data_IF_419786875534
#
_entry.id   IF_419786875534
#
_cell.length_a   1.000
_cell.length_b   1.000
_cell.length_c   1.000
_cell.angle_alpha   90.00
_cell.angle_beta   90.00
_cell.angle_gamma   90.00
#
_symmetry.space_group_name_H-M   'P 1'
#
loop_
_entity.id
_entity.type
_entity.pdbx_description
1 polymer ?
#
# COMPACT_ATOMS: atom_id res chain seq x y z
N UNK A 1 -20.08 -10.99 10.83
CA UNK A 1 -18.91 -9.89 11.00
C UNK A 1 -20.26 -9.09 11.36
N UNK A 2 -20.00 -8.70 12.81
CA UNK A 2 -20.77 -7.29 13.40
C UNK A 2 -20.48 -6.21 12.21
N UNK A 3 -21.55 -5.66 11.69
CA UNK A 3 -21.33 -4.16 11.29
C UNK A 3 -21.09 -2.89 11.95
N UNK A 4 -19.58 -2.49 12.23
CA UNK A 4 -19.05 -1.83 13.30
C UNK A 4 -19.68 -0.13 12.41
N UNK A 5 -20.51 0.61 13.16
CA UNK A 5 -20.99 1.64 12.68
C UNK A 5 -20.22 2.85 13.00
N UNK A 6 -20.12 3.68 12.53
CA UNK A 6 -19.05 4.95 12.66
C UNK A 6 -19.68 5.99 12.48
N UNK A 7 -20.26 6.82 13.85
CA UNK A 7 -20.96 7.68 14.16
C UNK A 7 -20.15 9.12 13.42
N UNK A 8 -20.32 9.73 12.65
CA UNK A 8 -19.36 10.96 12.71
C UNK A 8 -19.95 12.61 13.23
N UNK A 9 -19.23 13.22 14.31
CA UNK A 9 -19.46 14.30 14.98
C UNK A 9 -19.26 15.58 13.88
N UNK A 10 -18.95 15.34 12.52
CA UNK A 10 -18.58 16.54 11.87
C UNK A 10 -20.13 17.10 10.64
N UNK A 11 -20.10 18.07 10.46
CA UNK A 11 -21.26 18.54 9.60
C UNK A 11 -20.19 17.91 8.01
N UNK A 12 -20.90 17.13 7.45
CA UNK A 12 -20.43 16.67 6.02
C UNK A 12 -21.11 17.54 4.93
N UNK A 13 -20.42 17.58 4.23
CA UNK A 13 -20.53 18.45 2.68
C UNK A 13 -20.91 16.86 1.67
N UNK A 14 -21.81 17.16 1.04
CA UNK A 14 -21.94 16.13 -0.18
C UNK A 14 -20.88 16.01 -1.06
N UNK A 15 -20.46 14.49 -1.26
CA UNK A 15 -19.39 14.20 -2.27
C UNK A 15 -20.09 13.84 -3.59
N UNK A 16 -19.93 14.35 -4.50
CA UNK A 16 -19.94 13.96 -5.86
C UNK A 16 -19.37 13.05 -7.04
N UNK A 17 -19.32 12.43 -7.50
CA UNK A 17 -18.36 11.47 -8.44
C UNK A 17 -19.17 12.23 -9.80
N UNK A 18 -18.18 11.63 -10.72
CA UNK A 18 -18.23 12.05 -12.66
C UNK A 18 -18.89 10.04 -13.15
N UNK A 19 -20.14 10.53 -13.51
CA UNK A 19 -20.86 8.87 -14.54
C UNK A 19 -19.90 9.08 -15.73
N UNK A 20 -19.50 7.90 -16.24
CA UNK A 20 -18.76 8.09 -17.34
C UNK A 20 -19.51 6.02 -18.14
N UNK A 21 -20.46 6.65 -19.09
CA UNK A 21 -20.64 5.86 -19.93
C UNK A 21 -19.44 4.57 -20.72
N UNK A 22 -19.94 3.43 -21.11
CA UNK A 22 -18.69 2.74 -22.27
C UNK A 22 -18.04 3.25 -23.09
N UNK A 23 -19.06 4.61 -23.81
CA UNK A 23 -18.16 5.31 -25.15
C UNK A 23 -17.41 6.24 -24.44
N UNK A 24 -17.46 6.69 -23.36
CA UNK A 24 -16.19 7.74 -22.24
C UNK A 24 -16.77 8.76 -22.40
N UNK A 25 -18.27 8.77 -23.04
CA UNK A 25 -18.76 10.15 -22.37
C UNK A 25 -19.33 10.34 -21.14
N UNK A 26 -19.48 11.49 -20.58
CA UNK A 26 -20.05 12.06 -19.05
C UNK A 26 -21.13 12.15 -19.34
N UNK A 27 -22.05 11.30 -18.70
CA UNK A 27 -23.49 11.31 -18.35
C UNK A 27 -24.14 12.11 -17.32
N UNK A 28 -23.85 11.45 -15.77
CA UNK A 28 -23.95 12.36 -15.07
C UNK A 28 -23.00 12.66 -13.86
N UNK A 29 -23.69 13.52 -13.04
CA UNK A 29 -23.19 13.15 -11.64
C UNK A 29 -23.46 12.22 -10.74
N UNK A 30 -23.36 11.57 -10.09
CA UNK A 30 -23.98 10.78 -8.87
C UNK A 30 -23.16 11.09 -7.38
N UNK A 31 -24.35 11.14 -6.34
CA UNK A 31 -23.98 11.60 -5.30
C UNK A 31 -22.97 10.31 -4.69
N UNK A 32 -22.42 10.49 -3.52
CA UNK A 32 -21.51 9.70 -3.21
C UNK A 32 -21.78 9.16 -2.05
N UNK A 33 -21.64 7.53 -1.54
CA UNK A 33 -22.20 7.18 0.27
C UNK A 33 -20.97 8.76 1.03
N UNK A 34 -21.68 8.35 1.96
CA UNK A 34 -21.27 9.08 3.54
C UNK A 34 -19.88 8.66 3.74
N UNK A 35 -19.54 7.37 3.60
CA UNK A 35 -17.93 7.54 3.85
C UNK A 35 -17.14 8.38 2.85
N UNK A 36 -17.28 8.72 1.60
CA UNK A 36 -16.54 9.41 1.20
C UNK A 36 -16.67 10.90 1.74
N UNK A 37 -17.23 11.29 2.66
CA UNK A 37 -17.51 12.85 3.20
C UNK A 37 -16.67 12.71 4.75
N UNK A 38 -15.96 11.54 5.10
CA UNK A 38 -15.34 11.44 6.27
C UNK A 38 -13.69 12.39 6.04
N UNK A 39 -13.69 13.02 7.47
CA UNK A 39 -12.38 13.44 7.01
C UNK A 39 -11.30 12.59 7.05
N UNK A 40 -9.79 13.68 6.04
CA UNK A 40 -9.02 12.88 5.46
C UNK A 40 -8.00 12.75 6.58
N UNK A 41 -7.50 11.95 7.57
CA UNK A 41 -6.60 11.57 8.40
C UNK A 41 -5.06 11.33 7.55
N UNK A 42 -4.08 11.66 7.57
CA UNK A 42 -3.35 11.06 7.10
C UNK A 42 -2.07 10.39 7.54
N UNK A 43 -2.14 11.20 9.25
CA UNK A 43 -2.17 10.17 10.12
C UNK A 43 -1.97 8.38 10.76
N UNK A 44 -3.43 8.73 10.79
CA UNK A 44 -4.08 6.91 10.56
C UNK A 44 -3.45 6.31 9.36
N UNK A 45 -3.46 7.23 8.18
CA UNK A 45 -3.54 6.33 6.78
C UNK A 45 -1.66 5.75 6.91
N UNK A 46 -0.81 6.48 7.51
CA UNK A 46 0.56 6.29 7.40
C UNK A 46 0.76 5.60 8.13
N UNK A 47 0.15 5.13 9.35
CA UNK A 47 0.57 4.30 10.32
C UNK A 47 -0.34 2.88 9.94
N UNK A 48 -1.16 3.24 9.29
CA UNK A 48 -1.64 1.74 8.86
C UNK A 48 -1.01 1.02 7.75
N UNK A 49 -0.61 1.54 6.78
CA UNK A 49 0.56 1.94 5.55
C UNK A 49 1.78 1.18 6.40
N UNK A 50 2.24 1.66 7.24
CA UNK A 50 4.01 1.65 8.01
C UNK A 50 3.34 -0.15 8.97
N UNK A 51 2.30 -0.14 9.45
CA UNK A 51 1.65 -1.72 10.25
C UNK A 51 1.74 -2.81 8.84
N UNK A 52 1.30 -2.46 7.46
CA UNK A 52 0.94 -3.75 6.70
C UNK A 52 2.25 -3.88 5.90
N UNK A 53 2.99 -3.22 6.04
CA UNK A 53 4.81 -2.91 5.47
C UNK A 53 5.48 -3.43 6.04
N UNK A 54 5.69 -3.02 7.77
CA UNK A 54 6.32 -4.35 8.30
C UNK A 54 5.63 -5.63 8.48
N UNK A 55 4.62 -6.50 8.74
CA UNK A 55 4.05 -7.29 8.41
C UNK A 55 4.60 -8.64 7.83
N UNK A 56 4.94 -7.78 5.97
CA UNK A 56 5.65 -8.29 5.20
C UNK A 56 7.33 -8.43 5.08
N UNK A 57 7.91 -7.96 6.69
CA UNK A 57 9.62 -7.99 6.58
C UNK A 57 9.58 -9.10 7.52
N UNK A 58 10.22 -10.34 6.79
CA UNK A 58 10.82 -11.93 7.64
C UNK A 58 11.77 -11.21 8.77
N UNK A 59 11.85 -12.52 9.72
CA UNK A 59 13.13 -12.10 10.86
C UNK A 59 13.95 -12.77 10.03
N UNK A 60 14.57 -11.36 10.72
CA UNK A 60 16.20 -12.14 10.08
C UNK A 60 17.80 -11.78 11.37
N UNK A 61 18.72 -12.25 11.15
CA UNK A 61 19.25 -11.87 11.92
C UNK A 61 20.71 -12.97 11.90
N UNK A 62 21.52 -13.36 12.90
CA UNK A 62 22.68 -14.38 12.64
C UNK A 62 21.98 -15.19 13.78
N UNK A 63 22.72 -16.10 13.38
CA UNK A 63 22.62 -17.49 14.81
C UNK A 63 23.46 -16.37 16.42
N UNK A 64 22.50 -16.83 17.02
CA UNK A 64 22.59 -16.24 18.40
C UNK A 64 23.69 -16.46 19.18
N UNK A 65 24.03 -18.10 18.83
CA UNK A 65 25.43 -18.10 19.65
C UNK A 65 26.77 -18.18 18.76
N UNK A 66 26.60 -17.46 17.75
CA UNK A 66 28.01 -17.22 16.91
C UNK A 66 28.70 -16.23 17.55
N UNK A 67 30.04 -16.69 17.31
CA UNK A 67 31.27 -16.14 18.80
C UNK A 67 30.94 -16.50 19.91
N UNK A 68 29.94 -17.27 20.04
CA UNK A 68 29.54 -17.29 21.54
C UNK A 68 29.76 -18.75 22.49
N UNK A 69 30.28 -19.97 21.12
CA UNK A 69 30.17 -21.48 21.77
C UNK A 69 31.80 -21.46 21.96
N UNK A 70 32.71 -20.83 21.63
CA UNK A 70 33.95 -21.39 22.36
C UNK A 70 33.94 -20.06 23.54
N UNK A 71 34.06 -20.85 24.66
CA UNK A 71 34.09 -20.16 26.06
C UNK A 71 35.50 -20.12 26.00
N UNK A 72 36.29 -19.10 26.67
CA UNK A 72 37.92 -19.07 27.41
C UNK A 72 37.48 -18.14 28.50
N UNK A 73 38.53 -18.28 29.33
CA UNK A 73 39.13 -17.71 30.81
C UNK A 73 40.01 -16.88 30.17
N UNK A 74 40.02 -15.59 31.12
CA UNK A 74 40.79 -15.20 31.46
C UNK A 74 42.20 -15.37 32.14
N UNK A 75 43.34 -14.97 31.50
CA UNK A 75 44.41 -15.92 31.91
C UNK A 75 44.86 -14.78 33.77
N UNK A 76 44.60 -13.63 34.07
CA UNK A 76 44.40 -12.61 34.99
C UNK A 76 46.15 -11.70 34.58
N UNK A 77 46.48 -11.64 35.82
CA UNK A 77 47.76 -10.43 35.79
C UNK A 77 48.70 -11.36 35.99
N UNK A 78 49.96 -11.14 35.46
CA UNK A 78 51.45 -11.57 35.55
C UNK A 78 51.48 -12.28 34.20
N UNK A 79 50.60 -11.97 33.15
CA UNK A 79 51.38 -13.45 31.92
C UNK A 79 51.82 -12.05 31.09
N UNK A 80 51.95 -11.06 31.30
CA UNK A 80 52.35 -9.96 30.19
C UNK A 80 51.36 -9.73 28.83
N UNK A 81 50.15 -10.59 29.27
CA UNK A 81 48.88 -10.87 27.83
C UNK A 81 47.58 -9.77 28.12
N UNK A 82 47.19 -8.92 27.14
CA UNK A 82 45.83 -8.75 27.82
C UNK A 82 44.92 -9.49 28.07
N UNK A 83 43.97 -9.46 29.31
CA UNK A 83 43.23 -9.67 30.45
C UNK A 83 42.04 -9.94 29.42
N UNK A 84 41.55 -10.52 28.35
CA UNK A 84 40.74 -11.13 27.30
C UNK A 84 40.73 -12.58 27.85
N UNK A 85 39.48 -13.40 27.37
CA UNK A 85 38.97 -14.37 27.44
C UNK A 85 39.59 -15.38 26.72
N UNK A 86 40.68 -16.17 26.61
CA UNK A 86 41.56 -17.37 26.09
C UNK A 86 41.41 -18.84 26.06
N UNK A 87 41.46 -19.42 24.85
CA UNK A 87 41.73 -20.60 24.76
C UNK A 87 43.15 -21.13 25.50
N UNK A 88 43.60 -22.31 25.76
CA UNK A 88 44.71 -22.87 26.27
C UNK A 88 45.83 -22.80 25.58
N UNK A 89 45.66 -22.69 23.98
CA UNK A 89 46.74 -22.20 23.11
C UNK A 89 46.21 -20.72 23.06
N UNK A 90 46.15 -20.34 24.06
CA UNK A 90 46.40 -18.75 23.76
C UNK A 90 45.45 -17.65 23.06
N UNK A 91 44.86 -18.29 22.44
CA UNK A 91 43.95 -17.40 21.29
C UNK A 91 42.78 -16.65 22.10
N UNK A 92 42.50 -15.90 22.00
CA UNK A 92 41.65 -14.62 22.47
C UNK A 92 40.41 -14.85 21.86
N UNK A 93 38.61 -15.05 22.87
CA UNK A 93 37.92 -15.78 22.14
C UNK A 93 36.56 -15.01 22.94
N UNK A 94 35.40 -15.28 22.30
CA UNK A 94 34.19 -14.73 22.99
C UNK A 94 34.19 -12.92 22.96
N UNK A 95 35.39 -12.33 23.13
CA UNK A 95 35.60 -10.79 23.12
C UNK A 95 35.15 -9.89 21.91
N UNK A 96 34.27 -8.72 21.55
CA UNK A 96 33.76 -8.46 20.91
C UNK A 96 35.02 -7.72 19.60
N UNK A 97 36.42 -7.55 20.46
CA UNK A 97 37.81 -6.99 20.16
C UNK A 97 38.52 -8.08 19.31
N UNK A 98 37.73 -9.01 19.24
CA UNK A 98 38.78 -10.33 18.54
C UNK A 98 38.61 -10.99 17.69
N UNK A 99 39.43 -11.91 17.27
CA UNK A 99 39.12 -12.06 15.81
C UNK A 99 38.72 -13.71 16.09
N UNK A 100 36.94 -13.34 15.19
CA UNK A 100 36.38 -14.55 15.24
C UNK A 100 35.58 -14.55 16.61
N UNK A 101 35.34 -13.44 17.31
CA UNK A 101 34.56 -13.26 19.01
C UNK A 101 33.37 -12.70 18.46
N UNK A 102 32.36 -12.78 19.56
CA UNK A 102 31.10 -12.30 19.25
C UNK A 102 30.83 -10.73 18.73
N UNK A 103 29.73 -11.08 18.00
CA UNK A 103 29.44 -9.11 17.56
C UNK A 103 28.65 -8.56 18.88
N UNK A 104 28.94 -7.29 19.24
CA UNK A 104 27.98 -6.91 20.09
C UNK A 104 26.60 -6.47 19.30
N UNK A 105 26.12 -6.01 20.10
CA UNK A 105 24.58 -6.03 19.02
C UNK A 105 24.61 -6.53 18.01
N UNK A 106 24.52 -7.80 17.63
CA UNK A 106 24.09 -8.93 16.35
C UNK A 106 23.03 -8.51 16.02
N UNK A 107 22.07 -8.49 14.66
CA UNK A 107 21.00 -8.74 14.28
C UNK A 107 20.34 -9.60 14.54
N UNK A 108 19.44 -10.13 15.72
CA UNK A 108 18.54 -11.21 15.93
C UNK A 108 17.47 -11.37 15.10
N UNK A 109 17.02 -13.01 15.04
CA UNK A 109 15.38 -12.84 14.56
C UNK A 109 14.88 -13.07 15.56
N UNK A 110 15.19 -13.22 16.98
CA UNK A 110 13.91 -12.62 17.79
C UNK A 110 13.29 -10.94 17.86
N UNK A 111 13.93 -10.10 17.30
CA UNK A 111 13.45 -9.03 16.99
C UNK A 111 11.88 -8.96 16.47
N UNK A 112 11.12 -8.27 17.40
CA UNK A 112 9.76 -7.72 16.76
C UNK A 112 9.73 -6.85 15.82
N UNK A 113 9.04 -7.14 14.65
CA UNK A 113 9.85 -5.96 12.76
C UNK A 113 8.53 -5.91 12.79
N UNK A 114 6.96 -6.35 13.69
CA UNK A 114 5.79 -6.07 13.32
C UNK A 114 4.84 -4.60 14.22
N UNK A 115 4.47 -4.07 13.31
CA UNK A 115 3.64 -2.74 14.30
C UNK A 115 2.09 -3.13 14.34
N UNK A 116 1.62 -3.58 15.31
CA UNK A 116 0.72 -3.90 15.67
C UNK A 116 0.07 -2.40 15.52
N UNK A 117 -1.40 -2.70 14.92
CA UNK A 117 -2.38 -1.88 14.84
C UNK A 117 -3.48 -2.20 15.17
N UNK A 118 -4.57 -1.52 15.84
CA UNK A 118 -5.97 -1.88 16.29
C UNK A 118 -6.75 -2.14 14.94
N UNK A 119 -8.15 -3.05 15.20
CA UNK A 119 -8.57 -3.46 14.01
C UNK A 119 -9.69 -1.78 13.51
N UNK A 120 -9.82 -1.31 14.78
CA UNK A 120 -10.84 -0.45 14.20
C UNK A 120 -10.09 1.11 13.71
N UNK A 121 -8.63 1.00 14.25
CA UNK A 121 -7.78 1.82 13.22
C UNK A 121 -7.62 1.83 12.25
N UNK A 122 -7.25 0.73 11.65
CA UNK A 122 -7.29 0.08 10.36
C UNK A 122 -8.89 0.80 9.23
N UNK A 123 -9.73 -0.20 10.09
CA UNK A 123 -10.79 0.56 8.91
C UNK A 123 -11.28 1.76 9.06
N UNK A 124 -10.95 2.24 10.36
CA UNK A 124 -11.04 4.18 10.24
C UNK A 124 -9.66 4.80 9.12
N UNK A 125 -8.47 3.83 8.87
CA UNK A 125 -7.80 4.38 8.19
C UNK A 125 -7.97 4.00 6.18
N UNK A 126 -9.07 3.23 6.41
CA UNK A 126 -9.40 2.48 5.38
C UNK A 126 -10.53 3.58 4.37
N UNK A 127 -11.35 4.28 5.96
CA UNK A 127 -12.49 5.28 5.36
C UNK A 127 -12.08 6.46 4.94
N UNK A 128 -11.01 7.04 5.54
CA UNK A 128 -10.06 8.18 5.62
C UNK A 128 -9.08 7.87 4.04
N UNK A 129 -8.76 6.76 3.93
CA UNK A 129 -7.90 6.75 2.52
C UNK A 129 -9.22 7.05 1.45
N UNK A 130 -10.52 6.17 1.34
CA UNK A 130 -11.67 6.03 0.78
C UNK A 130 -11.93 7.59 0.34
N UNK A 131 -12.28 8.49 1.40
CA UNK A 131 -12.46 9.68 1.56
C UNK A 131 -11.67 10.56 0.46
N UNK A 132 -10.35 10.19 0.84
CA UNK A 132 -9.46 11.10 0.07
C UNK A 132 -9.65 11.13 -1.53
N UNK A 133 -9.94 9.94 -2.01
CA UNK A 133 -10.36 9.65 -3.43
C UNK A 133 -11.20 10.94 -3.63
N UNK A 134 -12.36 11.06 -3.43
CA UNK A 134 -13.25 11.98 -3.82
C UNK A 134 -12.65 13.98 -3.80
N UNK A 135 -11.18 14.01 -2.93
CA UNK A 135 -10.58 15.35 -3.32
C UNK A 135 -10.12 15.45 -3.86
N UNK A 136 -10.38 16.21 -4.81
CA UNK A 136 -9.60 16.56 -6.31
C UNK A 136 -8.33 17.07 -6.08
N UNK A 137 -8.09 18.45 -5.08
CA UNK A 137 -6.62 18.70 -4.42
C UNK A 137 -5.74 17.67 -4.62
N UNK A 138 -6.44 16.78 -3.51
CA UNK A 138 -5.55 15.82 -2.92
C UNK A 138 -4.75 14.72 -4.14
N UNK A 139 -6.04 14.57 -4.65
CA UNK A 139 -5.20 13.61 -6.28
C UNK A 139 -4.48 14.54 -7.03
N UNK A 140 -4.52 15.70 -7.01
CA UNK A 140 -3.87 16.05 -8.25
C UNK A 140 -2.37 16.78 -7.50
N UNK A 141 -1.58 16.14 -6.50
CA UNK A 141 -1.05 16.50 -5.14
C UNK A 141 0.07 15.51 -5.89
N UNK A 142 -0.64 14.21 -6.15
CA UNK A 142 0.28 12.87 -6.54
C UNK A 142 0.93 12.74 -8.23
N UNK A 143 0.09 14.19 -9.12
CA UNK A 143 0.57 14.44 -10.62
C UNK A 143 0.03 13.64 -11.48
N UNK A 144 -1.26 13.03 -11.06
CA UNK A 144 -2.53 12.66 -11.93
C UNK A 144 -2.56 13.83 -13.08
N UNK A 145 -2.96 12.89 -14.22
CA UNK A 145 -3.57 13.80 -15.62
C UNK A 145 -4.72 13.66 -15.71
N UNK A 146 -5.95 14.74 -15.46
CA UNK A 146 -6.91 14.98 -15.02
C UNK A 146 -7.83 15.79 -16.09
N UNK A 147 -8.61 14.96 -17.33
CA UNK A 147 -9.50 16.02 -18.16
C UNK A 147 -10.26 17.32 -17.34
N UNK A 148 -10.33 18.55 -17.92
CA UNK A 148 -11.15 19.61 -17.39
C UNK A 148 -12.36 18.72 -17.81
N UNK A 149 -12.77 18.33 -18.05
CA UNK A 149 -13.95 18.43 -18.48
C UNK A 149 -14.72 17.09 -17.45
N UNK A 150 -13.69 16.60 -16.18
CA UNK A 150 -13.98 16.12 -15.26
C UNK A 150 -13.47 16.63 -13.90
N UNK A 151 -15.25 17.36 -13.51
CA UNK A 151 -14.75 18.40 -12.70
C UNK A 151 -15.15 17.42 -10.71
N UNK A 152 -16.13 16.02 -11.05
CA UNK A 152 -15.92 15.51 -9.65
C UNK A 152 -15.21 14.30 -10.01
N UNK A 153 -14.37 13.64 -8.72
CA UNK A 153 -13.90 12.47 -8.98
C UNK A 153 -14.42 11.89 -7.92
N UNK A 154 -14.44 10.67 -7.15
CA UNK A 154 -14.14 9.42 -8.05
C UNK A 154 -14.64 9.20 -9.59
N UNK A 155 -13.92 8.23 -10.48
CA UNK A 155 -14.98 8.33 -11.87
C UNK A 155 -15.56 7.13 -11.41
N UNK A 156 -16.70 7.24 -11.56
CA UNK A 156 -18.04 6.03 -11.61
C UNK A 156 -18.03 5.64 -12.80
N UNK A 157 -17.77 4.41 -13.32
CA UNK A 157 -18.18 3.32 -14.77
C UNK A 157 -19.09 2.74 -14.33
N UNK A 158 -20.04 2.44 -15.44
CA UNK A 158 -21.36 1.73 -15.74
C UNK A 158 -20.99 0.96 -15.92
N UNK A 159 -22.32 -0.46 -14.90
CA UNK A 159 -21.95 -1.78 -14.66
C UNK A 159 -21.50 -2.12 -16.30
N UNK A 160 -21.64 -2.30 -17.24
CA UNK A 160 -20.97 -2.58 -18.28
C UNK A 160 -19.71 -2.76 -18.47
N UNK A 161 -19.31 -1.82 -17.82
CA UNK A 161 -17.61 -1.80 -17.77
C UNK A 161 -16.62 -3.07 -17.39
N UNK A 162 -17.89 -3.93 -16.55
CA UNK A 162 -17.36 -4.93 -15.92
C UNK A 162 -17.34 -6.01 -16.88
N UNK A 163 -17.60 -6.06 -18.12
CA UNK A 163 -17.51 -7.19 -18.83
C UNK A 163 -16.49 -7.15 -20.03
N UNK A 164 -15.78 -6.30 -19.82
CA UNK A 164 -14.81 -6.05 -20.82
C UNK A 164 -13.63 -7.09 -20.22
N UNK A 165 -13.59 -7.89 -21.51
CA UNK A 165 -12.35 -8.67 -21.65
C UNK A 165 -11.03 -8.78 -22.01
N UNK A 166 -10.63 -7.65 -22.84
CA UNK A 166 -10.03 -7.22 -23.63
C UNK A 166 -9.10 -6.05 -23.13
N UNK A 167 -7.95 -6.08 -23.13
CA UNK A 167 -6.71 -4.57 -22.73
C UNK A 167 -7.17 -3.70 -23.45
N UNK A 168 -7.34 -4.27 -24.89
CA UNK A 168 -7.83 -3.16 -26.09
C UNK A 168 -9.09 -2.49 -25.99
N UNK A 169 -9.74 -2.69 -25.29
CA UNK A 169 -11.38 -2.10 -24.65
C UNK A 169 -11.06 -1.19 -23.96
N UNK A 170 -10.61 -1.70 -23.00
CA UNK A 170 -10.09 -1.07 -21.52
C UNK A 170 -9.28 0.12 -22.63
N UNK A 171 -7.67 0.01 -23.07
CA UNK A 171 -7.26 1.03 -23.43
C UNK A 171 -7.67 1.95 -24.19
N UNK A 172 -9.05 1.70 -25.37
CA UNK A 172 -9.96 2.38 -26.09
C UNK A 172 -10.78 3.54 -24.75
N UNK A 173 -11.49 2.99 -24.06
CA UNK A 173 -12.18 3.44 -23.20
C UNK A 173 -11.57 4.55 -22.22
N UNK A 174 -10.08 4.34 -21.80
CA UNK A 174 -9.51 5.25 -21.24
C UNK A 174 -8.75 6.48 -22.07
N UNK A 175 -8.90 6.11 -23.56
CA UNK A 175 -8.85 6.99 -24.45
C UNK A 175 -9.69 8.09 -24.54
N UNK A 176 -10.54 7.91 -24.66
CA UNK A 176 -11.87 8.50 -24.96
C UNK A 176 -12.41 9.36 -23.41
N UNK A 177 -11.83 8.56 -22.52
CA UNK A 177 -12.21 9.20 -20.94
C UNK A 177 -10.86 10.53 -20.97
N UNK A 178 -10.06 10.60 -21.85
CA UNK A 178 -8.30 11.35 -21.92
C UNK A 178 -7.47 11.09 -20.77
N UNK A 179 -8.03 9.67 -19.90
CA UNK A 179 -7.04 9.25 -18.66
C UNK A 179 -5.77 8.31 -19.21
N UNK A 180 -5.83 8.39 -20.07
CA UNK A 180 -4.59 6.93 -20.87
C UNK A 180 -3.01 7.46 -20.74
N UNK A 181 -3.18 8.98 -20.66
CA UNK A 181 -1.98 9.47 -20.28
C UNK A 181 -1.29 9.05 -18.96
N UNK A 182 -2.02 8.84 -17.95
CA UNK A 182 -1.62 8.14 -16.80
C UNK A 182 -0.97 6.76 -16.64
N UNK A 183 -1.52 6.05 -17.41
CA UNK A 183 -0.33 4.81 -18.37
C UNK A 183 0.50 5.18 -18.83
N UNK A 184 0.57 5.85 -19.80
CA UNK A 184 1.55 5.89 -20.42
C UNK A 184 3.01 6.36 -19.46
N UNK A 185 2.69 7.27 -18.78
CA UNK A 185 3.29 8.18 -17.52
C UNK A 185 3.91 6.42 -16.63
N UNK A 186 2.79 5.87 -16.42
CA UNK A 186 3.26 5.00 -15.87
C UNK A 186 4.41 3.76 -16.35
N UNK A 187 4.14 3.41 -17.50
CA UNK A 187 4.87 2.67 -18.53
C UNK A 187 6.55 3.41 -18.72
N UNK A 188 6.50 4.71 -18.43
CA UNK A 188 7.87 5.02 -18.67
C UNK A 188 8.99 5.67 -17.77
N UNK A 189 7.85 5.43 -16.62
CA UNK A 189 8.29 5.17 -15.15
C UNK A 189 9.16 3.87 -14.78
N UNK A 190 8.95 2.80 -15.61
CA UNK A 190 9.71 1.65 -15.70
C UNK A 190 10.67 1.64 -16.07
N UNK A 191 11.83 1.60 -14.59
CA UNK A 191 13.14 1.39 -14.53
C UNK A 191 14.08 0.13 -14.16
N UNK A 192 14.97 -0.30 -14.27
CA UNK A 192 16.14 -1.35 -13.65
C UNK A 192 16.43 -0.71 -11.91
N UNK A 193 16.17 -1.39 -10.81
CA UNK A 193 16.21 -1.49 -9.85
C UNK A 193 17.19 -1.12 -9.40
N UNK A 194 17.78 -0.01 -8.90
CA UNK A 194 19.00 0.13 -8.12
C UNK A 194 19.45 -1.01 -7.12
N UNK A 195 20.73 -1.22 -6.59
CA UNK A 195 21.15 -2.23 -5.56
C UNK A 195 20.68 -3.41 -5.89
N UNK A 196 20.99 -4.35 -4.85
CA UNK A 196 20.91 -5.98 -5.14
C UNK A 196 19.35 -6.88 -5.06
N UNK A 197 18.36 -6.05 -4.88
CA UNK A 197 16.92 -6.27 -5.34
C UNK A 197 16.77 -7.05 -6.76
N UNK A 198 17.49 -6.07 -7.70
CA UNK A 198 17.45 -6.78 -8.95
C UNK A 198 17.61 -8.73 -9.00
N UNK A 199 18.99 -8.62 -8.51
CA UNK A 199 19.24 -10.23 -8.33
C UNK A 199 18.65 -11.09 -7.84
N UNK A 200 17.40 -10.69 -7.22
CA UNK A 200 16.33 -11.73 -5.80
C UNK A 200 15.35 -11.31 -6.77
N UNK A 201 15.06 -11.79 -8.48
CA UNK A 201 13.72 -11.33 -8.80
C UNK A 201 12.84 -10.38 -9.46
N UNK A 202 13.43 -9.25 -8.30
CA UNK A 202 12.79 -7.68 -8.50
C UNK A 202 13.75 -6.34 -9.16
N UNK A 203 13.47 -7.06 -10.54
CA UNK A 203 14.72 -6.46 -11.34
C UNK A 203 14.05 -5.20 -11.78
N UNK A 204 13.07 -4.56 -12.09
CA UNK A 204 12.08 -3.79 -12.75
C UNK A 204 11.54 -2.95 -11.15
N UNK A 205 11.33 -1.78 -11.71
CA UNK A 205 10.70 -0.97 -10.66
C UNK A 205 9.61 0.07 -11.23
N UNK A 206 8.52 0.07 -11.32
CA UNK A 206 7.26 1.00 -11.43
C UNK A 206 6.76 2.26 -10.72
N UNK A 207 6.00 3.12 -11.19
CA UNK A 207 5.24 3.81 -10.59
C UNK A 207 3.83 3.42 -10.01
N UNK A 208 3.18 3.83 -9.01
CA UNK A 208 1.96 3.22 -8.65
C UNK A 208 0.67 4.54 -9.43
N UNK A 209 0.47 3.96 -10.37
CA UNK A 209 -0.31 4.53 -11.40
C UNK A 209 -1.88 4.67 -11.05
N UNK A 210 -3.26 4.28 -11.84
CA UNK A 210 -4.54 4.17 -11.33
C UNK A 210 -4.75 3.03 -10.39
N UNK A 211 -6.17 3.41 -10.08
CA UNK A 211 -6.77 2.38 -8.76
C UNK A 211 -8.15 2.40 -9.84
N UNK A 212 -8.91 0.62 -9.65
CA UNK A 212 -9.81 0.26 -10.22
C UNK A 212 -10.33 -0.45 -9.00
N UNK A 213 -11.64 0.04 -8.78
CA UNK A 213 -12.39 -0.37 -7.66
C UNK A 213 -13.55 -1.63 -8.37
N UNK A 214 -13.73 -2.99 -8.52
CA UNK A 214 -14.70 -3.42 -9.21
C UNK A 214 -15.39 -4.36 -8.35
N UNK A 215 -16.75 -4.82 -8.69
CA UNK A 215 -17.61 -5.17 -7.61
C UNK A 215 -17.31 -6.94 -7.03
N UNK A 216 -16.56 -7.53 -8.21
CA UNK A 216 -16.30 -8.82 -7.92
C UNK A 216 -14.82 -9.24 -8.14
N UNK A 217 -13.81 -10.33 -7.79
CA UNK A 217 -12.75 -10.72 -8.08
C UNK A 217 -12.67 -11.58 -9.54
N UNK A 218 -13.93 -12.04 -10.08
CA UNK A 218 -14.45 -12.92 -10.82
C UNK A 218 -14.75 -12.24 -11.72
N UNK A 219 -14.72 -10.71 -12.21
CA UNK A 219 -15.03 -9.97 -13.36
C UNK A 219 -13.90 -10.17 -14.26
N UNK A 220 -14.46 -10.43 -15.72
CA UNK A 220 -13.41 -10.84 -17.01
C UNK A 220 -12.49 -8.75 -16.80
N UNK A 221 -12.89 -7.89 -16.91
CA UNK A 221 -12.30 -6.64 -16.73
C UNK A 221 -11.20 -6.88 -15.66
N UNK A 222 -10.46 -7.96 -15.08
CA UNK A 222 -9.68 -8.11 -14.05
C UNK A 222 -8.43 -8.44 -14.53
N UNK A 223 -8.88 -8.92 -15.74
CA UNK A 223 -7.87 -9.86 -16.34
C UNK A 223 -6.91 -8.79 -17.67
N UNK A 224 -7.77 -7.98 -18.39
CA UNK A 224 -7.82 -6.66 -18.85
C UNK A 224 -6.68 -5.60 -18.10
N UNK A 225 -7.07 -5.71 -16.76
CA UNK A 225 -6.41 -4.22 -16.14
C UNK A 225 -4.97 -5.19 -15.32
N UNK A 226 -4.59 -6.31 -14.98
CA UNK A 226 -3.58 -7.11 -14.78
C UNK A 226 -2.65 -6.74 -15.70
N UNK A 227 -2.62 -6.65 -16.73
CA UNK A 227 -1.78 -6.19 -18.16
C UNK A 227 -1.32 -5.14 -18.02
N UNK A 228 -1.98 -3.93 -17.51
CA UNK A 228 -1.84 -2.68 -17.42
C UNK A 228 -0.82 -2.07 -16.50
N UNK A 229 0.08 -1.42 -16.97
CA UNK A 229 1.17 -1.02 -16.13
C UNK A 229 0.65 0.10 -14.84
N UNK A 230 1.49 -0.32 -13.80
CA UNK A 230 1.08 0.61 -12.67
C UNK A 230 -0.19 0.73 -12.39
N UNK A 231 -1.32 0.18 -12.74
CA UNK A 231 -2.73 -0.11 -12.23
C UNK A 231 -2.76 -1.57 -11.47
N UNK A 232 -3.72 -1.06 -10.66
CA UNK A 232 -3.89 -2.12 -9.39
C UNK A 232 -5.79 -2.04 -9.29
N UNK A 233 -6.02 -3.63 -8.61
CA UNK A 233 -7.47 -3.61 -8.77
C UNK A 233 -7.45 -3.71 -7.49
N UNK A 234 -8.87 -3.57 -6.88
CA UNK A 234 -9.42 -3.72 -5.53
C UNK A 234 -11.10 -3.91 -5.59
N UNK A 235 -12.05 -5.54 -5.00
CA UNK A 235 -12.76 -5.06 -4.87
C UNK A 235 -13.08 -4.77 -3.09
N UNK A 236 -14.69 -4.50 -3.12
CA UNK A 236 -15.25 -4.03 -2.15
C UNK A 236 -15.01 -4.85 -0.72
N UNK A 237 -14.53 -6.31 -0.95
CA UNK A 237 -14.60 -7.25 0.34
C UNK A 237 -13.23 -7.40 0.38
N UNK A 238 -11.98 -7.27 -0.70
CA UNK A 238 -10.72 -6.86 -0.25
C UNK A 238 -9.97 -5.93 -0.25
N UNK A 239 -10.36 -4.85 0.61
CA UNK A 239 -9.83 -3.28 0.45
C UNK A 239 -8.40 -2.95 1.19
N UNK A 240 -7.50 -2.84 0.41
CA UNK A 240 -6.03 -3.19 1.13
C UNK A 240 -5.34 -1.50 1.30
N UNK A 241 -4.98 -1.20 2.23
CA UNK A 241 -4.67 0.50 2.58
C UNK A 241 -3.59 0.19 1.54
N UNK A 242 -2.51 -0.80 1.33
CA UNK A 242 -1.16 -0.38 0.36
C UNK A 242 -1.66 -0.26 -0.79
N UNK A 243 -2.99 -0.38 -1.22
CA UNK A 243 -3.27 0.00 -2.88
C UNK A 243 -4.24 1.32 -2.67
N UNK A 244 -4.87 2.03 -1.70
CA UNK A 244 -5.29 2.44 -1.20
C UNK A 244 -4.51 4.28 -1.40
N UNK A 245 -3.48 3.98 -0.36
CA UNK A 245 -2.57 4.89 -0.54
C UNK A 245 -1.13 4.56 -0.34
N UNK A 246 -0.12 4.30 -1.29
CA UNK A 246 0.70 3.39 -1.73
C UNK A 246 2.12 4.60 -1.09
N UNK A 247 2.85 4.43 -0.22
CA UNK A 247 3.71 5.38 0.10
C UNK A 247 3.35 6.11 1.52
N UNK A 248 1.50 5.27 1.50
CA UNK A 248 1.00 6.52 3.00
C UNK A 248 0.59 7.83 2.49
N UNK A 249 0.69 8.11 1.45
CA UNK A 249 -0.08 9.14 0.42
C UNK A 249 -1.37 8.72 -0.04
N UNK A 250 -2.83 9.49 0.23
CA UNK A 250 -3.75 9.04 0.27
C UNK A 250 -4.19 9.93 -1.22
N UNK A 251 -5.14 9.79 -1.84
CA UNK A 251 -5.44 10.39 -3.15
C UNK A 251 -4.86 10.17 -4.30
N UNK A 252 -5.07 8.46 -4.35
CA UNK A 252 -5.11 7.41 -6.14
C UNK A 252 -6.30 7.95 -6.62
N UNK A 253 -5.58 8.38 -8.09
CA UNK A 253 -6.99 8.27 -9.03
C UNK A 253 -7.59 7.17 -9.31
N UNK A 254 -9.38 6.95 -9.12
CA UNK A 254 -9.17 6.16 -8.81
C UNK A 254 -10.33 5.94 -9.33
N UNK A 255 -10.77 4.69 -10.29
CA UNK A 255 -12.29 4.70 -11.33
C UNK A 255 -13.33 3.50 -10.40
N UNK A 256 -14.44 3.45 -10.27
CA UNK A 256 -15.26 2.77 -9.26
C UNK A 256 -16.39 2.05 -10.11
N UNK A 257 -16.76 0.81 -10.28
CA UNK A 257 -18.09 0.48 -11.05
C UNK A 257 -18.88 1.13 -9.96
N UNK A 258 -20.16 1.29 -10.73
CA UNK A 258 -21.57 1.66 -9.96
C UNK A 258 -21.82 0.06 -8.74
N UNK A 259 -21.90 -0.98 -8.94
CA UNK A 259 -22.21 -2.14 -8.14
C UNK A 259 -21.10 -2.46 -7.07
N UNK A 260 -19.98 -1.94 -7.12
CA UNK A 260 -19.08 -1.59 -6.32
C UNK A 260 -19.21 -0.54 -5.56
N UNK A 261 -19.56 0.43 -5.65
CA UNK A 261 -20.05 1.91 -5.07
C UNK A 261 -21.13 0.76 -4.29
N UNK A 262 -22.12 0.77 -4.71
CA UNK A 262 -23.53 0.29 -3.60
C UNK A 262 -22.78 -0.59 -2.52
N UNK A 263 -21.73 -1.94 -3.05
CA UNK A 263 -21.10 -2.47 -2.26
C UNK A 263 -20.51 -2.01 -1.19
N UNK A 264 -19.33 -0.96 -1.20
CA UNK A 264 -19.02 -0.06 -0.12
C UNK A 264 -19.71 0.63 0.64
N UNK A 265 -20.88 1.20 0.23
CA UNK A 265 -22.09 1.33 1.02
C UNK A 265 -22.23 0.57 2.24
N UNK A 266 -22.20 -0.82 1.75
CA UNK A 266 -22.87 -1.93 2.50
C UNK A 266 -22.35 -2.53 3.45
N UNK A 267 -20.67 -1.92 2.94
CA UNK A 267 -19.31 -2.64 3.86
C UNK A 267 -19.10 -1.52 5.12
N UNK A 268 -19.05 -0.42 4.49
CA UNK A 268 -18.18 0.95 5.38
C UNK A 268 -19.49 2.16 5.68
N UNK A 269 -20.14 1.44 6.71
CA UNK A 269 -21.48 2.14 7.31
C UNK A 269 -20.95 3.38 7.79
N UNK A 270 -21.43 4.77 7.45
CA UNK A 270 -20.81 5.74 8.12
C UNK A 270 -22.17 6.86 8.23
N UNK A 271 -22.35 6.81 9.52
CA UNK A 271 -23.66 7.61 10.18
C UNK A 271 -23.76 9.04 10.19
N UNK A 272 -24.36 9.70 9.51
CA UNK A 272 -24.90 11.63 9.37
C UNK A 272 -25.07 11.32 11.39
N UNK A 273 -24.82 12.47 11.86
CA UNK A 273 -24.85 12.50 13.29
C UNK A 273 -26.72 12.94 12.76
#
# INVERSE_FOLDING_TARGET
>A
MTEARYVLVYPMEKRYGTLVDLNGNIVDRVELPTLFSYPVRVDLIKRAVLSALSARIQPKGRDILAGKRRVGESWGIGYSIARVPRLDNGRAVLAPNVRGGRRQFAPTPLKKNYEEINRKEMRLAIISALAALSDKKTVLKRNYIIPQEIEFIPIIAVNGFESFNSTREVKGWLKRVGLWQNIVKSQDSIRIRSGKGKMRGRKYKESKGMLFIVSSINAPVINALKSLPGVDYLTPKTMNILRLAPGGMPGRLTIITQKALEELSKIYIVERP
#
